data_IF_745143198219
#
_entry.id   IF_745143198219
#
_cell.length_a   1.000
_cell.length_b   1.000
_cell.length_c   1.000
_cell.angle_alpha   90.00
_cell.angle_beta   90.00
_cell.angle_gamma   90.00
#
_symmetry.space_group_name_H-M   'P 1'
#
loop_
_entity.id
_entity.type
_entity.pdbx_description
1 polymer ?
#
# COMPACT_ATOMS: atom_id res chain seq x y z
N UNK A 1 10.58 34.26 -1.50
CA UNK A 1 10.08 33.49 -0.99
C UNK A 1 8.95 33.02 -1.50
N UNK A 2 8.26 33.33 -2.53
CA UNK A 2 7.13 32.77 -3.27
C UNK A 2 7.34 31.40 -4.15
N UNK A 3 9.00 30.78 -4.23
CA UNK A 3 9.01 29.55 -4.79
C UNK A 3 9.11 28.08 -3.59
N UNK A 4 8.97 28.40 -2.71
CA UNK A 4 8.78 27.45 -1.56
C UNK A 4 6.96 26.80 -1.21
N UNK A 5 6.23 27.46 -1.92
CA UNK A 5 5.05 26.86 -2.02
C UNK A 5 4.49 26.24 -3.77
N UNK A 6 5.25 26.40 -4.58
CA UNK A 6 5.03 26.11 -5.49
C UNK A 6 5.55 24.46 -5.55
N UNK A 7 6.92 24.14 -4.76
CA UNK A 7 7.33 22.83 -4.34
C UNK A 7 5.97 22.18 -3.56
N UNK A 8 5.95 22.43 -2.72
CA UNK A 8 4.35 21.73 -1.49
C UNK A 8 3.70 21.26 -2.72
N UNK A 9 2.88 22.09 -3.69
CA UNK A 9 1.84 21.80 -4.70
C UNK A 9 2.46 20.85 -5.56
N UNK A 10 3.73 20.63 -6.02
CA UNK A 10 4.34 19.99 -6.77
C UNK A 10 4.29 18.61 -6.60
N UNK A 11 4.63 18.72 -5.50
CA UNK A 11 4.89 17.20 -4.41
C UNK A 11 3.86 16.09 -4.44
N UNK A 12 2.28 16.64 -4.14
CA UNK A 12 1.23 15.79 -4.19
C UNK A 12 0.77 15.97 -5.55
N UNK A 13 1.21 16.53 -6.89
CA UNK A 13 0.62 16.40 -8.40
C UNK A 13 1.64 15.14 -8.87
N UNK A 14 3.03 14.86 -8.19
CA UNK A 14 4.17 14.38 -8.64
C UNK A 14 3.55 13.14 -8.06
N UNK A 15 3.11 12.85 -6.95
CA UNK A 15 2.92 11.54 -5.94
C UNK A 15 2.07 11.33 -6.80
N UNK A 16 0.87 11.86 -7.01
CA UNK A 16 -0.36 11.27 -7.87
C UNK A 16 -0.09 10.67 -9.41
N UNK A 17 0.75 11.40 -9.97
CA UNK A 17 1.79 10.71 -11.71
C UNK A 17 2.71 9.77 -10.98
N UNK A 18 3.30 9.66 -9.73
CA UNK A 18 3.91 8.39 -9.58
C UNK A 18 2.86 7.11 -9.54
N UNK A 19 1.68 7.03 -8.64
CA UNK A 19 1.02 6.40 -8.98
C UNK A 19 0.58 5.38 -10.19
N UNK A 20 -0.27 6.42 -10.95
CA UNK A 20 -0.21 6.89 -12.20
C UNK A 20 1.12 5.78 -13.17
N UNK A 21 2.50 5.89 -12.68
CA UNK A 21 3.38 5.55 -13.38
C UNK A 21 3.68 4.00 -12.73
N UNK A 22 3.39 3.77 -11.34
CA UNK A 22 3.00 2.31 -10.85
C UNK A 22 2.42 1.40 -11.16
N UNK A 23 1.11 1.92 -11.91
CA UNK A 23 0.09 1.54 -13.39
C UNK A 23 0.73 1.12 -14.47
N UNK A 24 1.55 1.59 -15.06
CA UNK A 24 2.00 1.61 -16.73
C UNK A 24 3.06 0.52 -16.28
N UNK A 25 4.09 0.70 -15.26
CA UNK A 25 5.34 -0.20 -15.09
C UNK A 25 4.94 -1.15 -14.04
N UNK A 26 5.26 -2.27 -14.77
CA UNK A 26 4.98 -3.94 -13.86
C UNK A 26 6.07 -4.04 -12.64
N UNK A 27 5.58 -3.75 -11.85
CA UNK A 27 6.21 -4.58 -10.35
C UNK A 27 6.68 -6.20 -10.59
N UNK A 28 8.09 -6.75 -10.28
CA UNK A 28 7.94 -7.89 -10.15
C UNK A 28 7.83 -8.47 -9.08
N UNK A 29 6.79 -9.66 -9.59
CA UNK A 29 5.95 -10.47 -7.85
C UNK A 29 6.85 -10.45 -6.70
N UNK A 30 8.00 -10.80 -7.28
CA UNK A 30 9.20 -10.69 -5.74
C UNK A 30 9.24 -9.61 -4.87
N UNK A 31 8.83 -8.39 -5.54
CA UNK A 31 9.04 -7.17 -4.83
C UNK A 31 7.74 -6.71 -4.50
N UNK A 32 6.46 -7.04 -5.12
CA UNK A 32 5.23 -7.48 -4.54
C UNK A 32 4.82 -7.90 -3.27
N UNK A 33 5.32 -9.37 -3.22
CA UNK A 33 5.20 -9.93 -2.03
C UNK A 33 6.12 -9.46 -0.99
N UNK A 34 7.31 -8.89 -1.00
CA UNK A 34 8.24 -8.17 0.14
C UNK A 34 7.13 -6.94 0.34
N UNK A 35 7.09 -6.28 -0.66
CA UNK A 35 6.41 -4.98 -0.25
C UNK A 35 4.56 -5.27 0.99
N UNK A 36 4.09 -6.48 0.03
CA UNK A 36 2.93 -6.65 1.33
C UNK A 36 3.11 -7.24 2.40
N UNK A 37 4.00 -7.94 2.86
CA UNK A 37 4.61 -8.72 3.92
C UNK A 37 4.73 -7.55 4.29
N UNK A 38 5.59 -6.34 4.09
CA UNK A 38 6.10 -5.18 4.60
C UNK A 38 4.48 -4.31 5.43
N UNK A 39 3.89 -3.90 4.20
CA UNK A 39 2.56 -3.37 4.51
C UNK A 39 1.74 -3.98 5.45
N UNK A 40 1.88 -5.67 5.68
CA UNK A 40 0.70 -5.84 6.79
C UNK A 40 1.23 -5.70 8.09
N UNK A 41 2.46 -6.00 8.08
CA UNK A 41 3.27 -5.66 9.34
C UNK A 41 3.76 -3.96 10.01
N UNK A 42 3.73 -2.92 9.11
CA UNK A 42 3.45 -1.85 9.44
C UNK A 42 2.23 -1.49 10.38
N UNK A 43 0.90 -2.01 9.33
CA UNK A 43 -0.44 -1.92 9.86
C UNK A 43 -0.49 -2.60 10.78
N UNK A 44 -0.01 -3.47 11.57
CA UNK A 44 -0.16 -4.41 13.03
C UNK A 44 1.36 -3.19 13.31
N UNK A 45 2.09 -2.86 13.30
CA UNK A 45 3.22 -1.28 14.02
C UNK A 45 2.07 -0.16 14.78
N UNK A 46 1.55 0.16 13.82
CA UNK A 46 0.79 1.35 13.97
C UNK A 46 -0.22 1.09 14.93
N UNK A 47 -1.02 -0.33 14.40
CA UNK A 47 -2.33 -0.61 15.27
C UNK A 47 -2.04 -0.93 16.66
N UNK A 48 -0.78 -0.98 17.21
CA UNK A 48 -0.15 -1.59 18.14
C UNK A 48 0.00 0.12 18.97
N UNK A 49 0.76 0.93 18.32
CA UNK A 49 1.51 1.99 18.69
C UNK A 49 0.10 2.78 19.19
N UNK A 50 -1.36 2.83 18.05
CA UNK A 50 -2.16 3.53 18.58
C UNK A 50 -2.91 3.02 19.98
N UNK A 51 -3.11 1.83 19.85
CA UNK A 51 -3.59 1.07 21.30
C UNK A 51 -2.41 1.81 22.70
N UNK A 52 -1.36 1.84 22.06
CA UNK A 52 -0.37 2.39 23.71
C UNK A 52 0.08 4.40 23.95
N UNK A 53 -0.48 4.80 22.60
CA UNK A 53 -0.47 5.96 22.62
C UNK A 53 -1.12 6.92 24.19
N UNK A 54 -0.21 7.38 24.72
CA UNK A 54 -0.69 8.30 25.99
C UNK A 54 -0.76 9.50 26.13
N UNK A 55 -0.08 10.10 25.16
CA UNK A 55 0.00 11.53 24.87
C UNK A 55 -0.25 12.37 23.60
N UNK A 56 -1.23 13.58 23.77
CA UNK A 56 -1.29 14.70 22.74
C UNK A 56 -0.37 14.50 21.49
N UNK A 57 1.13 14.49 21.91
CA UNK A 57 1.88 14.73 20.99
C UNK A 57 2.23 14.01 19.80
N UNK A 58 2.09 12.84 20.50
CA UNK A 58 2.23 11.36 19.95
C UNK A 58 1.00 11.91 18.71
N UNK A 59 -0.36 11.96 19.20
CA UNK A 59 -1.27 12.28 17.90
C UNK A 59 -1.31 13.02 16.79
N UNK A 60 -0.01 13.74 17.01
CA UNK A 60 0.27 14.84 15.71
C UNK A 60 1.07 14.18 14.55
N UNK A 61 2.09 13.26 15.19
CA UNK A 61 2.44 12.12 13.94
C UNK A 61 1.29 11.36 13.21
N UNK A 62 0.67 10.98 14.18
CA UNK A 62 -0.59 9.87 13.63
C UNK A 62 -1.33 10.18 12.14
N UNK A 63 -1.80 11.67 12.54
CA UNK A 63 -2.22 11.78 10.75
C UNK A 63 -1.63 11.66 9.59
N UNK A 64 -0.54 11.85 9.75
CA UNK A 64 0.53 11.88 8.55
C UNK A 64 1.32 10.71 8.08
N UNK A 65 1.25 9.68 9.17
CA UNK A 65 1.89 8.75 9.02
C UNK A 65 0.38 7.37 8.68
N UNK A 66 -0.72 7.45 8.83
CA UNK A 66 -1.78 7.27 8.40
C UNK A 66 -2.29 7.62 6.53
N UNK A 67 -1.58 8.93 7.18
CA UNK A 67 -2.03 9.28 5.49
C UNK A 67 -0.62 8.50 4.57
N UNK A 68 0.40 8.25 4.85
CA UNK A 68 1.61 7.91 4.50
C UNK A 68 1.27 6.15 3.80
N UNK A 69 1.04 5.58 4.72
CA UNK A 69 0.20 4.15 4.88
C UNK A 69 -0.60 3.64 4.08
N UNK A 70 -1.54 4.52 4.15
CA UNK A 70 -2.85 4.86 3.25
C UNK A 70 -2.61 4.94 1.08
N UNK A 71 -1.67 5.80 1.45
CA UNK A 71 -1.05 6.26 -0.11
C UNK A 71 -0.49 4.51 -0.38
N UNK A 72 0.58 4.16 0.12
CA UNK A 72 1.79 2.93 0.12
C UNK A 72 0.29 1.84 -0.24
N UNK A 73 -0.82 1.59 0.48
CA UNK A 73 -1.89 0.46 0.51
C UNK A 73 -2.49 0.61 -1.06
N UNK A 74 -2.50 2.24 -1.09
CA UNK A 74 -3.13 2.67 -2.53
C UNK A 74 -2.58 1.86 -3.59
N UNK A 75 -0.84 2.23 -3.70
CA UNK A 75 0.25 1.56 -4.48
C UNK A 75 0.19 0.19 -4.80
N UNK A 76 0.39 -0.64 -3.97
CA UNK A 76 0.17 -1.97 -3.85
C UNK A 76 -0.80 -2.35 -4.68
N UNK A 77 -2.04 -2.33 -3.86
CA UNK A 77 -3.56 -3.26 -4.48
C UNK A 77 -3.38 -2.38 -5.79
N UNK A 78 -3.05 -1.36 -6.48
CA UNK A 78 -3.19 -1.29 -8.00
C UNK A 78 -1.66 -2.13 -8.93
N UNK A 79 -1.18 -2.01 -8.00
CA UNK A 79 0.15 -3.18 -8.88
C UNK A 79 -0.30 -4.08 -8.77
N UNK A 80 -0.91 -4.54 -7.68
CA UNK A 80 -1.45 -6.42 -7.64
C UNK A 80 -2.45 -6.26 -8.63
N UNK A 81 -3.25 -5.68 -8.54
CA UNK A 81 -4.56 -5.61 -9.26
C UNK A 81 -4.26 -5.82 -10.49
N UNK A 82 -2.99 -5.39 -11.20
CA UNK A 82 -2.68 -4.83 -12.31
C UNK A 82 -1.86 -6.38 -12.76
N UNK A 83 -1.10 -6.89 -11.66
CA UNK A 83 -0.07 -7.94 -12.01
C UNK A 83 -1.37 -9.13 -12.50
N UNK A 84 -2.36 -9.44 -11.19
CA UNK A 84 -3.56 -10.78 -12.00
C UNK A 84 -3.92 -10.28 -13.21
N UNK A 85 -4.15 -9.37 -13.37
CA UNK A 85 -4.80 -8.93 -14.65
C UNK A 85 -4.05 -9.37 -16.04
N UNK A 86 -2.62 -8.68 -15.68
CA UNK A 86 -1.54 -9.05 -16.92
C UNK A 86 -1.08 -10.40 -17.12
N UNK A 87 -0.99 -10.94 -15.81
CA UNK A 87 -0.07 -12.33 -15.00
C UNK A 87 -0.99 -13.71 -15.03
N UNK A 88 -2.05 -13.97 -15.94
CA UNK A 88 -2.91 -14.70 -15.88
C UNK A 88 -3.21 -15.19 -14.67
N UNK A 89 -3.86 -13.71 -13.67
CA UNK A 89 -4.63 -14.04 -12.64
C UNK A 89 -3.35 -14.56 -11.21
N UNK A 90 -1.93 -14.42 -11.53
CA UNK A 90 -0.96 -14.51 -11.03
C UNK A 90 -0.25 -13.14 -10.39
N UNK A 91 -0.20 -12.60 -8.62
CA UNK A 91 0.61 -11.23 -8.26
C UNK A 91 1.27 -11.63 -6.81
N UNK A 92 1.81 -13.14 -7.14
CA UNK A 92 3.14 -13.64 -6.15
C UNK A 92 2.00 -14.27 -5.31
N UNK A 93 3.22 -15.04 -3.97
CA UNK A 93 2.64 -16.31 -3.69
C UNK A 93 2.02 -15.47 -2.27
N UNK A 94 2.69 -14.61 -1.88
CA UNK A 94 1.71 -13.66 -0.78
C UNK A 94 0.21 -13.58 -0.80
N UNK A 95 -0.39 -13.10 -2.35
CA UNK A 95 -1.65 -13.14 -2.82
C UNK A 95 -2.46 -14.35 -2.69
N UNK A 96 -1.73 -15.30 -3.58
CA UNK A 96 -1.95 -16.46 -3.64
C UNK A 96 -1.90 -17.42 -2.56
N UNK A 97 -1.33 -17.48 -1.53
CA UNK A 97 -1.56 -18.02 -0.06
C UNK A 97 -2.86 -17.02 0.64
N UNK A 98 -2.87 -16.20 0.38
CA UNK A 98 -4.25 -15.86 1.19
C UNK A 98 -5.21 -15.89 -0.07
N UNK A 99 -5.55 -15.77 -0.66
CA UNK A 99 -6.46 -16.45 -1.71
C UNK A 99 -6.91 -17.78 -1.36
N UNK A 100 -6.66 -18.92 -1.36
CA UNK A 100 -6.22 -19.64 -0.94
C UNK A 100 -7.15 -20.26 0.83
N UNK A 101 -6.63 -19.58 1.63
CA UNK A 101 -6.40 -18.91 2.71
C UNK A 101 -8.15 -18.60 2.69
N UNK A 102 -8.19 -17.82 2.21
CA UNK A 102 -9.91 -17.12 2.07
C UNK A 102 -10.69 -18.10 1.23
N UNK A 103 -10.89 -18.58 0.88
CA UNK A 103 -11.97 -19.50 -0.33
C UNK A 103 -12.14 -20.79 0.60
N UNK A 104 -10.79 -21.58 1.08
CA UNK A 104 -11.03 -22.60 1.69
C UNK A 104 -11.10 -24.13 1.11
N UNK A 105 -11.03 -23.38 -0.25
CA UNK A 105 -11.62 -24.70 -1.39
C UNK A 105 -12.61 -24.73 -2.17
N UNK A 106 -13.41 -23.91 -1.77
CA UNK A 106 -14.73 -23.72 -2.27
C UNK A 106 -14.75 -22.00 -3.59
N UNK A 107 -14.93 -22.07 -4.37
CA UNK A 107 -14.88 -21.43 -5.81
C UNK A 107 -15.95 -20.63 -5.69
N UNK A 108 -17.59 -21.27 -5.35
CA UNK A 108 -18.58 -21.04 -5.07
C UNK A 108 -18.81 -19.47 -4.14
N UNK A 109 -17.94 -19.52 -3.10
CA UNK A 109 -18.46 -18.00 -1.93
C UNK A 109 -17.09 -17.57 -2.83
N UNK A 110 -16.31 -17.06 -3.70
CA UNK A 110 -14.77 -16.29 -4.27
C UNK A 110 -15.48 -15.48 -5.20
#
# INVERSE_FOLDING_TARGET
MKKFSSLSSNVVTAFVVLIVFLLIIPLPTFILDFLFIFQIGLSLVILMMSMYVKEPLEFSIFPTLLLITTLFRLGLNISSTRSILTNAGYAGEVVKVFGQFVIRGNVAVG
#
